data_IF_959780957271
#
_entry.id   IF_959780957271
#
_cell.length_a   1.000
_cell.length_b   1.000
_cell.length_c   1.000
_cell.angle_alpha   90.00
_cell.angle_beta   90.00
_cell.angle_gamma   90.00
#
_symmetry.space_group_name_H-M   'P 1'
#
loop_
_entity.id
_entity.type
_entity.pdbx_description
1 polymer ?
#
# COMPACT_ATOMS: atom_id res chain seq x y z
N UNK A 1 6.00 11.41 -19.36
CA UNK A 1 4.58 11.46 -18.37
C UNK A 1 4.38 12.40 -16.97
N UNK A 2 5.47 12.87 -16.35
CA UNK A 2 5.75 13.47 -15.11
C UNK A 2 5.06 14.86 -15.58
N UNK A 3 5.25 15.95 -16.46
CA UNK A 3 4.79 17.01 -16.97
C UNK A 3 3.05 17.32 -16.70
N UNK A 4 2.84 16.50 -17.56
CA UNK A 4 1.56 16.19 -17.64
C UNK A 4 0.60 16.43 -16.68
N UNK A 5 0.57 14.95 -15.76
CA UNK A 5 0.17 14.57 -14.99
C UNK A 5 -0.52 15.69 -13.83
N UNK A 6 1.42 16.78 -13.48
CA UNK A 6 1.03 17.69 -12.58
C UNK A 6 0.64 18.91 -12.76
N UNK A 7 -0.50 18.92 -14.34
CA UNK A 7 -0.85 20.10 -14.66
C UNK A 7 -2.43 19.95 -14.44
N UNK A 8 -3.21 18.36 -14.35
CA UNK A 8 -4.27 18.61 -14.60
C UNK A 8 -5.12 17.98 -12.82
N UNK A 9 -3.86 17.72 -11.94
CA UNK A 9 -4.30 17.33 -10.63
C UNK A 9 -4.13 18.05 -9.50
N UNK A 10 -5.34 18.20 -8.63
CA UNK A 10 -4.88 18.97 -7.96
C UNK A 10 -3.43 18.94 -6.75
N UNK A 11 -3.30 19.54 -6.05
CA UNK A 11 -1.75 19.64 -5.42
C UNK A 11 -2.04 18.20 -4.89
N UNK A 12 -3.01 17.85 -3.67
CA UNK A 12 -3.22 17.23 -2.89
C UNK A 12 -3.34 15.47 -3.73
N UNK A 13 -3.91 15.38 -4.74
CA UNK A 13 -4.10 14.28 -5.12
C UNK A 13 -2.82 14.01 -6.03
N UNK A 14 -1.93 15.25 -6.97
CA UNK A 14 -1.01 14.61 -7.12
C UNK A 14 0.23 14.55 -5.84
N UNK A 15 -0.05 14.68 -4.80
CA UNK A 15 1.30 14.55 -3.70
C UNK A 15 0.80 12.62 -3.37
N UNK A 16 -0.40 13.00 -2.83
CA UNK A 16 -1.32 11.32 -2.69
C UNK A 16 -0.46 10.54 -3.60
N UNK A 17 -0.51 11.02 -5.41
CA UNK A 17 0.05 10.06 -6.40
C UNK A 17 1.60 9.74 -6.51
N UNK A 18 2.05 10.92 -5.96
CA UNK A 18 3.83 10.52 -5.40
C UNK A 18 4.00 9.66 -4.34
N UNK A 19 3.23 9.50 -3.21
CA UNK A 19 3.44 8.64 -2.70
C UNK A 19 3.28 7.50 -3.01
N UNK A 20 2.03 7.28 -3.04
CA UNK A 20 1.68 5.95 -3.94
C UNK A 20 2.53 5.21 -4.72
N UNK A 21 3.22 6.30 -5.51
CA UNK A 21 4.81 5.70 -6.46
C UNK A 21 5.57 4.94 -5.77
N UNK A 22 5.99 6.13 -4.83
CA UNK A 22 7.08 5.96 -4.23
C UNK A 22 6.82 4.79 -3.20
N UNK A 23 6.09 4.26 -2.77
CA UNK A 23 4.88 3.47 -1.79
C UNK A 23 5.28 1.87 -2.44
N UNK A 24 5.27 1.88 -4.12
CA UNK A 24 4.87 1.07 -4.90
C UNK A 24 6.60 0.39 -5.82
N UNK A 25 7.24 1.36 -5.63
CA UNK A 25 8.35 1.40 -5.94
C UNK A 25 9.17 0.33 -4.15
N UNK A 26 9.37 1.55 -3.65
CA UNK A 26 10.06 0.49 -1.94
C UNK A 26 9.45 -0.96 -2.37
N UNK A 27 8.30 -1.34 -2.05
CA UNK A 27 7.64 -2.53 -1.57
C UNK A 27 8.72 -3.02 -2.79
N UNK A 28 8.21 -3.04 -4.51
CA UNK A 28 8.86 -4.31 -5.28
C UNK A 28 10.33 -4.38 -4.87
N UNK A 29 10.98 -2.86 -4.53
CA UNK A 29 12.60 -3.56 -4.14
C UNK A 29 12.78 -4.22 -2.80
N UNK A 30 12.40 -4.30 -1.82
CA UNK A 30 12.19 -5.21 -0.62
C UNK A 30 11.43 -6.28 -1.08
N UNK A 31 10.30 -6.42 -1.65
CA UNK A 31 10.23 -7.93 -1.81
C UNK A 31 10.96 -8.83 -2.90
N UNK A 32 12.08 -7.86 -4.26
CA UNK A 32 12.76 -8.47 -4.67
C UNK A 32 13.76 -8.81 -3.93
N UNK A 33 14.50 -8.33 -3.01
CA UNK A 33 15.80 -8.34 -2.10
C UNK A 33 14.87 -9.74 -0.92
N UNK A 34 13.86 -9.79 -0.68
CA UNK A 34 13.73 -10.88 0.13
C UNK A 34 13.17 -12.11 -0.72
N UNK A 35 12.77 -12.24 -1.99
CA UNK A 35 13.10 -13.24 -2.59
C UNK A 35 14.34 -14.04 -3.09
N UNK A 36 15.31 -13.10 -3.29
CA UNK A 36 16.56 -13.72 -3.54
C UNK A 36 17.09 -14.06 -2.57
N UNK A 37 16.53 -13.40 -0.96
CA UNK A 37 17.02 -14.28 0.27
C UNK A 37 16.67 -15.54 0.25
N UNK A 38 15.30 -16.04 -0.19
CA UNK A 38 14.39 -17.21 -0.21
C UNK A 38 14.36 -17.99 -1.35
N UNK A 39 15.23 -17.46 -2.08
CA UNK A 39 15.39 -18.60 -3.18
C UNK A 39 15.76 -19.77 -2.69
N UNK A 40 15.27 -20.98 -3.35
CA UNK A 40 15.40 -22.03 -3.06
C UNK A 40 15.42 -22.74 -1.36
N UNK A 41 15.19 -22.16 -0.61
CA UNK A 41 14.72 -22.44 0.68
C UNK A 41 13.56 -22.69 0.94
N UNK A 42 13.19 -23.29 1.77
CA UNK A 42 11.83 -24.09 2.91
C UNK A 42 11.24 -22.35 2.98
N UNK A 43 9.99 -22.20 2.63
CA UNK A 43 9.39 -21.06 3.44
C UNK A 43 8.32 -21.28 4.15
N UNK A 44 9.10 -20.67 5.49
CA UNK A 44 8.52 -20.97 7.05
C UNK A 44 9.08 -19.51 8.00
N UNK A 45 8.52 -19.15 8.91
CA UNK A 45 7.88 -18.17 9.41
C UNK A 45 9.47 -17.63 9.97
N UNK A 46 10.28 -19.17 10.68
CA UNK A 46 11.92 -18.62 10.88
C UNK A 46 12.50 -18.11 9.70
N UNK A 47 12.48 -18.96 8.28
CA UNK A 47 13.26 -18.41 7.52
C UNK A 47 12.86 -17.34 6.77
N UNK A 48 11.78 -17.16 7.09
CA UNK A 48 11.10 -15.68 6.40
C UNK A 48 11.34 -14.32 7.03
N UNK A 49 11.87 -14.89 8.57
CA UNK A 49 12.21 -13.36 9.43
C UNK A 49 14.01 -13.46 9.44
N UNK A 50 14.76 -14.60 9.31
CA UNK A 50 15.99 -14.99 9.19
C UNK A 50 16.48 -13.92 7.74
N UNK A 51 16.00 -13.95 5.98
CA UNK A 51 15.81 -13.26 4.96
C UNK A 51 15.41 -11.84 5.30
N UNK A 52 14.52 -11.57 6.13
CA UNK A 52 14.14 -9.98 6.51
C UNK A 52 15.43 -9.80 7.18
N UNK A 53 15.90 -10.03 8.19
CA UNK A 53 17.23 -10.03 8.71
C UNK A 53 18.40 -9.41 7.84
N UNK A 54 18.13 -10.55 7.03
CA UNK A 54 19.38 -10.21 6.31
C UNK A 54 19.01 -9.55 5.24
N UNK A 55 18.21 -8.80 4.42
CA UNK A 55 17.94 -8.06 3.40
C UNK A 55 18.58 -6.56 4.42
N UNK A 56 18.34 -6.54 5.91
CA UNK A 56 18.77 -5.31 6.70
C UNK A 56 18.42 -4.09 6.41
N UNK A 57 17.49 -4.06 5.79
CA UNK A 57 16.67 -3.23 5.17
C UNK A 57 15.48 -2.28 6.36
N UNK A 58 15.90 -2.19 7.67
CA UNK A 58 15.23 -1.41 8.29
C UNK A 58 14.25 -0.10 8.10
N UNK A 59 15.31 0.75 8.12
CA UNK A 59 14.67 2.32 8.00
C UNK A 59 13.69 2.42 6.69
N UNK A 60 14.01 1.45 5.35
CA UNK A 60 13.26 1.31 4.36
C UNK A 60 11.73 1.15 4.44
N UNK A 61 11.96 -0.06 5.69
CA UNK A 61 10.60 -1.13 5.88
C UNK A 61 9.60 0.68 6.60
N UNK A 62 10.46 1.02 7.82
CA UNK A 62 9.51 1.78 8.40
C UNK A 62 8.90 3.11 7.52
N UNK A 63 10.24 3.31 6.52
CA UNK A 63 9.43 4.26 5.70
C UNK A 63 8.22 3.98 5.02
N UNK A 64 8.26 2.49 4.20
CA UNK A 64 7.28 2.01 3.66
C UNK A 64 5.66 1.98 4.00
N UNK A 65 5.99 1.87 5.59
CA UNK A 65 5.08 2.29 6.31
C UNK A 65 4.26 3.69 6.46
N UNK A 66 5.01 4.42 7.13
CA UNK A 66 4.95 5.68 6.55
C UNK A 66 4.12 6.58 5.44
N UNK A 67 4.35 5.59 4.43
CA UNK A 67 3.75 6.05 2.78
C UNK A 67 2.53 5.36 2.65
N UNK A 68 2.61 4.09 3.26
CA UNK A 68 0.96 3.62 3.05
C UNK A 68 0.70 4.69 4.09
N UNK A 69 0.59 4.84 5.15
CA UNK A 69 -0.26 6.07 5.54
C UNK A 69 -1.22 7.13 5.44
N UNK A 70 0.23 8.00 4.50
CA UNK A 70 0.17 9.18 3.94
C UNK A 70 -0.79 8.82 2.82
N UNK A 71 -0.44 7.99 1.75
CA UNK A 71 -1.39 7.11 1.08
C UNK A 71 -2.80 7.14 1.06
N UNK A 72 -2.66 6.63 2.47
CA UNK A 72 -3.82 6.07 3.03
C UNK A 72 -4.80 7.21 3.46
N UNK A 73 -4.51 8.34 3.75
CA UNK A 73 -5.23 9.74 4.35
C UNK A 73 -5.39 10.31 3.16
N UNK A 74 -4.41 10.24 1.88
CA UNK A 74 -4.91 11.16 0.94
C UNK A 74 -5.81 10.73 0.26
N UNK A 75 -5.97 9.39 0.28
CA UNK A 75 -7.54 8.57 -0.54
C UNK A 75 -8.19 9.11 0.15
N UNK A 76 -8.20 9.13 1.78
CA UNK A 76 -9.88 9.87 3.02
C UNK A 76 -10.16 10.30 2.23
N UNK A 77 -9.21 11.38 1.77
CA UNK A 77 -9.54 13.00 1.22
C UNK A 77 -10.02 13.16 0.08
N UNK A 78 -9.67 12.35 -0.78
CA UNK A 78 -10.39 12.34 -2.33
C UNK A 78 -11.59 11.06 -2.40
N UNK A 79 -12.31 10.15 -1.41
CA UNK A 79 -13.18 9.54 -1.31
C UNK A 79 -14.24 10.58 -0.80
N UNK A 80 -13.84 11.65 -0.22
CA UNK A 80 -15.49 12.24 0.35
C UNK A 80 -15.77 13.25 -0.45
N UNK A 81 -15.11 13.15 -1.51
CA UNK A 81 -15.67 14.21 -2.38
C UNK A 81 -16.60 13.91 -3.98
N UNK A 82 -18.02 13.93 -3.47
CA UNK A 82 -19.00 13.27 -4.24
C UNK A 82 -18.50 13.61 -5.77
N UNK A 83 -18.18 14.90 -6.57
CA UNK A 83 -17.91 14.35 -8.19
C UNK A 83 -17.03 13.78 -8.74
N UNK A 84 -16.24 13.17 -7.51
CA UNK A 84 -14.94 12.00 -7.99
C UNK A 84 -15.64 11.03 -7.52
N UNK A 85 -16.36 10.42 -6.90
CA UNK A 85 -17.45 9.24 -7.29
C UNK A 85 -18.20 9.00 -8.43
N UNK A 86 -18.77 10.40 -8.68
CA UNK A 86 -19.86 10.30 -10.25
C UNK A 86 -19.18 10.25 -11.12
N UNK A 87 -18.09 10.59 -11.09
CA UNK A 87 -17.31 10.53 -12.58
C UNK A 87 -16.15 9.11 -12.62
N UNK A 88 -16.44 8.26 -11.09
CA UNK A 88 -15.53 7.21 -11.35
C UNK A 88 -16.83 6.05 -11.69
N UNK A 89 -17.88 6.46 -11.60
CA UNK A 89 -19.30 5.60 -12.25
C UNK A 89 -19.46 5.75 -13.79
N UNK A 90 -19.66 6.89 -13.91
CA UNK A 90 -19.94 7.08 -15.81
C UNK A 90 -18.42 6.34 -16.13
N UNK A 91 -17.54 6.13 -15.96
CA UNK A 91 -16.38 5.59 -16.43
C UNK A 91 -16.73 4.15 -16.95
N UNK A 92 -17.91 3.26 -16.32
CA UNK A 92 -17.83 2.10 -16.20
C UNK A 92 -18.12 1.67 -17.59
N UNK A 93 -18.76 2.29 -18.36
CA UNK A 93 -19.24 1.98 -19.89
C UNK A 93 -17.81 1.90 -20.97
N UNK A 94 -17.30 3.37 -20.59
CA UNK A 94 -15.78 3.46 -21.86
C UNK A 94 -14.75 2.58 -21.42
N UNK A 95 -14.39 2.16 -19.85
CA UNK A 95 -13.70 1.40 -19.33
C UNK A 95 -14.34 0.07 -20.16
N UNK A 96 -15.08 -0.50 -20.05
CA UNK A 96 -15.44 -2.27 -20.73
C UNK A 96 -15.55 -1.73 -21.91
N UNK A 97 -15.29 -0.53 -22.79
CA UNK A 97 -15.36 -0.63 -24.19
C UNK A 97 -13.86 -0.71 -24.44
N UNK A 98 -12.89 -0.18 -23.48
CA UNK A 98 -11.20 -0.25 -23.59
C UNK A 98 -10.60 -1.37 -23.34
N UNK A 99 -11.60 -2.11 -22.73
CA UNK A 99 -10.98 -3.71 -21.91
C UNK A 99 -10.55 -3.28 -20.49
N UNK A 100 -10.68 -2.16 -19.77
CA UNK A 100 -10.11 -1.83 -18.44
C UNK A 100 -11.49 -2.34 -17.35
N UNK A 101 -12.12 -3.09 -17.83
CA UNK A 101 -12.94 -3.35 -16.94
C UNK A 101 -12.27 -3.73 -15.55
N UNK A 102 -11.96 -4.50 -14.88
CA UNK A 102 -11.45 -4.98 -13.87
C UNK A 102 -10.52 -3.86 -13.28
N UNK A 103 -9.89 -3.08 -13.74
CA UNK A 103 -9.56 -1.57 -13.22
C UNK A 103 -10.48 -0.82 -12.64
N UNK A 104 -11.51 -0.73 -13.73
CA UNK A 104 -12.49 0.18 -13.18
C UNK A 104 -12.97 -0.42 -12.07
N UNK A 105 -13.57 -1.63 -12.16
CA UNK A 105 -14.05 -2.35 -10.76
C UNK A 105 -13.36 -2.15 -9.12
N UNK A 106 -12.01 -2.59 -9.91
CA UNK A 106 -11.16 -2.39 -8.41
C UNK A 106 -11.07 -1.21 -8.27
N UNK A 107 -10.73 -0.03 -8.83
CA UNK A 107 -10.89 1.52 -8.31
C UNK A 107 -12.59 1.75 -7.83
N UNK A 108 -13.30 0.93 -8.17
CA UNK A 108 -14.88 1.49 -7.31
C UNK A 108 -15.13 0.46 -6.47
N UNK A 109 -14.48 -0.52 -5.97
CA UNK A 109 -14.20 -1.50 -4.80
C UNK A 109 -13.45 -0.54 -3.51
N UNK A 110 -12.46 0.00 -3.85
CA UNK A 110 -11.38 0.60 -3.43
C UNK A 110 -12.08 2.14 -2.48
N UNK A 111 -12.27 2.70 -3.63
CA UNK A 111 -13.70 3.95 -3.20
C UNK A 111 -14.52 3.83 -2.23
N UNK A 112 -15.25 2.50 -2.64
CA UNK A 112 -16.35 2.24 -1.66
C UNK A 112 -16.16 1.85 -0.55
N UNK A 113 -15.06 1.17 -0.07
CA UNK A 113 -14.12 1.05 1.11
C UNK A 113 -14.20 1.59 2.10
N UNK A 114 -13.50 3.09 1.18
CA UNK A 114 -12.91 4.18 2.15
C UNK A 114 -13.97 5.17 2.20
N UNK A 115 -15.25 5.36 1.34
CA UNK A 115 -15.97 5.84 1.86
C UNK A 115 -17.13 5.38 2.63
N UNK A 116 -17.53 4.29 3.03
CA UNK A 116 -18.01 3.27 4.26
C UNK A 116 -17.38 3.27 5.58
N UNK A 117 -16.00 3.42 5.63
CA UNK A 117 -15.05 3.33 6.73
C UNK A 117 -15.30 5.05 7.68
N UNK A 118 -15.95 5.46 6.71
CA UNK A 118 -16.35 7.41 7.07
C UNK A 118 -15.37 7.95 8.02
N UNK A 119 -13.86 7.59 7.84
CA UNK A 119 -13.02 8.04 7.89
C UNK A 119 -11.71 6.94 8.29
N UNK A 120 -10.83 7.05 7.57
CA UNK A 120 -9.60 5.92 7.45
C UNK A 120 -8.54 5.88 9.07
N UNK A 121 -8.31 6.89 9.58
CA UNK A 121 -7.51 7.50 10.38
C UNK A 121 -7.55 5.84 11.72
N UNK A 122 -8.50 5.40 12.23
CA UNK A 122 -8.23 4.39 13.29
C UNK A 122 -7.58 2.87 12.53
N UNK A 123 -8.45 3.07 11.13
CA UNK A 123 -7.63 1.81 10.04
C UNK A 123 -5.79 1.65 10.35
N UNK A 124 -5.51 2.99 9.71
CA UNK A 124 -4.17 3.30 8.81
C UNK A 124 -3.02 3.39 10.50
N UNK A 125 -4.09 3.46 11.50
CA UNK A 125 -3.17 3.76 12.58
C UNK A 125 -2.96 2.09 13.08
N UNK A 126 -3.79 1.77 13.36
CA UNK A 126 -4.16 0.04 13.82
C UNK A 126 -2.70 -0.69 12.76
N UNK A 127 -3.04 -0.89 11.35
CA UNK A 127 -2.41 -1.24 10.41
C UNK A 127 -0.44 -0.69 11.07
N UNK A 128 -0.41 0.11 10.70
CA UNK A 128 0.97 1.03 11.00
C UNK A 128 1.88 0.55 12.58
N UNK A 129 1.17 0.78 13.42
CA UNK A 129 1.11 0.29 14.81
C UNK A 129 1.89 -1.59 14.20
N UNK A 130 0.79 -1.87 14.02
CA UNK A 130 1.32 -3.61 14.01
C UNK A 130 2.81 -3.89 13.22
N UNK A 131 2.78 -3.43 12.10
CA UNK A 131 3.62 -3.23 11.29
C UNK A 131 5.28 -3.06 12.16
N UNK A 132 5.41 -2.14 12.42
CA UNK A 132 6.10 -1.32 13.24
C UNK A 132 6.58 -2.34 13.94
N UNK A 133 5.99 -2.88 15.17
CA UNK A 133 6.07 -3.39 16.20
C UNK A 133 6.56 -4.93 15.40
N UNK A 134 6.12 -5.49 14.59
CA UNK A 134 6.90 -6.76 13.78
C UNK A 134 7.67 -6.61 13.26
N UNK A 135 8.20 -5.10 12.82
CA UNK A 135 9.62 -4.90 12.04
C UNK A 135 10.22 -4.60 13.24
N UNK A 136 10.36 -4.43 14.39
CA UNK A 136 11.10 -4.52 15.38
C UNK A 136 11.11 -6.21 16.17
N UNK A 137 9.96 -6.18 16.33
CA UNK A 137 10.20 -7.94 17.00
C UNK A 137 10.98 -8.76 15.80
N UNK A 138 10.99 -8.37 14.32
CA UNK A 138 11.84 -9.25 13.47
C UNK A 138 13.70 -8.75 14.11
N UNK A 139 13.68 -7.82 14.22
CA UNK A 139 14.50 -7.21 14.08
C UNK A 139 15.61 -7.17 15.77
N UNK A 140 14.57 -7.56 16.61
CA UNK A 140 15.02 -7.34 18.12
C UNK A 140 15.02 -8.74 18.96
N UNK A 141 14.39 -10.02 18.09
CA UNK A 141 14.08 -11.28 18.32
C UNK A 141 14.62 -12.23 17.28
N UNK A 142 14.83 -13.20 17.45
CA UNK A 142 14.80 -14.84 16.57
C UNK A 142 13.49 -14.67 16.63
N UNK A 143 12.56 -15.11 15.22
CA UNK A 143 11.35 -15.00 15.48
C UNK A 143 10.03 -14.81 15.83
N UNK A 144 9.29 -13.73 15.33
CA UNK A 144 8.20 -12.83 16.37
C UNK A 144 7.36 -14.51 16.45
N UNK A 145 6.75 -14.58 17.83
CA UNK A 145 5.51 -15.68 17.95
C UNK A 145 4.17 -15.31 16.98
N UNK A 146 4.50 -15.44 15.86
CA UNK A 146 2.89 -14.78 15.13
C UNK A 146 2.19 -15.94 15.35
N UNK A 147 0.63 -15.27 15.65
CA UNK A 147 -0.63 -16.04 15.83
C UNK A 147 -0.70 -16.89 14.34
N UNK A 148 -0.68 -17.94 15.00
CA UNK A 148 -1.13 -19.01 13.27
C UNK A 148 -2.22 -18.38 12.58
N UNK A 149 -2.36 -18.61 11.60
CA UNK A 149 -2.77 -18.15 10.50
C UNK A 149 -3.88 -18.80 10.22
N UNK A 150 -5.31 -18.10 10.64
CA UNK A 150 -6.68 -18.83 10.73
C UNK A 150 -6.86 -18.77 9.25
#
# INVERSE_FOLDING_TARGET
MYPTIKRLLPKFAFETLSNALALDVLSEEFDQALATQLRGVPINNAVYCEAFRAVGRKADRLRQVALMQDVGHGLDLVVKKPLIYSTLKMLRRPSKLAGLAEMQQFLEAGFSAFRHMKGATPFLHTIAERETALIDAIFLRGVPNLPPAK
#
